data_IF_325153920280
#
_entry.id   IF_325153920280
#
_cell.length_a   1.000
_cell.length_b   1.000
_cell.length_c   1.000
_cell.angle_alpha   90.00
_cell.angle_beta   90.00
_cell.angle_gamma   90.00
#
_symmetry.space_group_name_H-M   'P 1'
#
loop_
_entity.id
_entity.type
_entity.pdbx_description
1 polymer ?
#
# COMPACT_ATOMS: atom_id res chain seq x y z
N UNK A 1 -7.19 6.83 -37.26
CA UNK A 1 -6.04 8.11 -36.71
C UNK A 1 -6.93 8.38 -35.30
N UNK A 2 -6.71 8.30 -34.36
CA UNK A 2 -5.69 8.01 -33.23
C UNK A 2 -6.39 8.03 -32.13
N UNK A 3 -5.42 7.51 -31.64
CA UNK A 3 -5.63 6.65 -29.91
C UNK A 3 -6.35 7.67 -28.82
N UNK A 4 -7.62 7.01 -28.38
CA UNK A 4 -8.29 7.03 -26.61
C UNK A 4 -7.14 6.32 -26.05
N UNK A 5 -5.94 6.32 -26.43
CA UNK A 5 -5.18 6.25 -25.07
C UNK A 5 -5.67 7.04 -23.88
N UNK A 6 -6.00 7.02 -22.67
CA UNK A 6 -6.45 7.87 -21.71
C UNK A 6 -5.34 6.64 -20.74
N UNK A 7 -4.10 7.24 -21.10
CA UNK A 7 -2.92 7.13 -19.78
C UNK A 7 -3.02 8.35 -18.93
N UNK A 8 -3.92 7.86 -17.72
CA UNK A 8 -4.31 8.73 -16.76
C UNK A 8 -2.80 9.12 -16.09
N UNK A 9 -2.72 10.57 -16.82
CA UNK A 9 -1.27 11.41 -16.40
C UNK A 9 -1.68 11.54 -14.91
N UNK A 10 -1.35 10.04 -14.17
CA UNK A 10 -0.90 10.28 -12.99
C UNK A 10 -0.06 11.43 -11.98
N UNK A 11 -0.69 12.53 -11.91
CA UNK A 11 -0.12 13.66 -11.60
C UNK A 11 0.75 13.48 -10.81
N UNK A 12 2.40 13.99 -11.12
CA UNK A 12 3.34 13.75 -10.53
C UNK A 12 3.23 15.25 -9.43
N UNK A 13 3.11 14.43 -8.08
CA UNK A 13 3.82 15.56 -7.15
C UNK A 13 4.63 15.05 -6.56
N UNK A 14 5.82 15.75 -6.22
CA UNK A 14 7.35 15.55 -5.56
C UNK A 14 7.00 15.54 -3.94
N UNK A 15 6.26 14.30 -3.28
CA UNK A 15 6.24 13.98 -2.35
C UNK A 15 6.52 12.26 -2.47
N UNK A 16 7.99 12.04 -2.63
CA UNK A 16 8.49 10.63 -2.78
C UNK A 16 7.88 9.52 -3.45
N UNK A 17 7.98 9.25 -5.04
CA UNK A 17 7.53 7.90 -5.39
C UNK A 17 8.02 6.84 -5.49
N UNK A 18 8.45 6.84 -4.38
CA UNK A 18 8.71 5.25 -3.50
C UNK A 18 7.56 4.11 -4.04
N UNK A 19 6.56 4.50 -3.64
CA UNK A 19 5.78 3.68 -4.17
C UNK A 19 4.72 3.20 -4.83
N UNK A 20 5.17 4.19 -6.03
CA UNK A 20 5.01 4.46 -7.18
C UNK A 20 4.23 3.03 -7.93
N UNK A 21 3.30 2.56 -8.44
CA UNK A 21 2.96 1.65 -9.11
C UNK A 21 2.99 0.30 -7.97
N UNK A 22 3.35 0.26 -6.92
CA UNK A 22 3.05 -0.44 -5.66
C UNK A 22 1.93 -0.76 -5.47
N UNK A 23 1.52 -2.08 -4.94
CA UNK A 23 0.21 -2.68 -4.15
C UNK A 23 0.21 -2.83 -2.47
N UNK A 24 -0.42 -2.20 -2.05
CA UNK A 24 -0.30 -2.28 -0.16
C UNK A 24 -1.58 -3.02 0.01
N UNK A 25 -1.45 -4.07 0.98
CA UNK A 25 -2.67 -4.14 1.30
C UNK A 25 -2.69 -3.97 2.99
N UNK A 26 -3.74 -3.46 3.24
CA UNK A 26 -3.96 -2.94 4.68
C UNK A 26 -4.69 -4.22 5.95
N UNK A 27 -4.22 -4.71 6.48
CA UNK A 27 -4.64 -5.77 7.19
C UNK A 27 -4.56 -5.24 8.91
N UNK A 28 -5.45 -5.87 9.33
CA UNK A 28 -5.87 -5.76 11.07
C UNK A 28 -6.37 -4.77 11.40
N UNK A 29 -6.53 -3.69 12.65
CA UNK A 29 -6.77 -2.93 12.63
C UNK A 29 -5.97 -1.76 13.36
N UNK A 30 -5.51 -0.44 13.10
CA UNK A 30 -4.64 -0.23 13.30
C UNK A 30 -5.08 1.16 14.31
N UNK A 31 -4.75 0.41 15.80
CA UNK A 31 -5.64 1.66 16.77
C UNK A 31 -4.68 3.20 16.78
N UNK A 32 -3.70 3.30 16.33
CA UNK A 32 -2.68 4.55 16.23
C UNK A 32 -3.09 5.23 15.27
N UNK A 33 -3.74 4.42 14.20
CA UNK A 33 -3.45 5.34 12.76
C UNK A 33 -5.15 4.62 12.01
N UNK A 34 -5.53 5.82 11.62
CA UNK A 34 -6.92 5.04 10.75
C UNK A 34 -5.97 4.68 9.48
N UNK A 35 -7.22 3.79 9.02
CA UNK A 35 -6.88 2.98 7.47
C UNK A 35 -6.75 3.85 6.50
N UNK A 36 -7.63 5.01 6.62
CA UNK A 36 -7.69 5.97 5.62
C UNK A 36 -6.39 6.92 5.51
N UNK A 37 -5.96 7.23 7.17
CA UNK A 37 -5.03 7.94 7.16
C UNK A 37 -3.64 7.12 6.04
N UNK A 38 -3.48 5.48 6.61
CA UNK A 38 -2.78 5.19 5.94
C UNK A 38 -3.36 4.64 4.09
N UNK A 39 -4.37 4.73 4.00
CA UNK A 39 -4.40 4.71 2.45
C UNK A 39 -4.04 6.43 1.59
N UNK A 40 -4.50 7.15 2.44
CA UNK A 40 -3.82 8.67 1.87
C UNK A 40 -2.09 8.55 1.68
N UNK A 41 -2.03 8.24 3.16
CA UNK A 41 -0.11 8.13 2.79
C UNK A 41 0.38 7.31 1.51
N UNK A 42 -0.49 6.29 1.32
CA UNK A 42 -0.06 5.18 0.53
C UNK A 42 -0.12 5.82 -1.07
N UNK A 43 -1.35 6.43 -0.91
CA UNK A 43 -1.89 7.15 -2.35
C UNK A 43 -1.13 8.20 -2.46
N UNK A 44 -0.76 9.23 -1.58
CA UNK A 44 0.27 10.51 -1.75
C UNK A 44 1.29 10.21 -2.46
N UNK A 45 2.32 9.14 -2.22
CA UNK A 45 3.58 8.50 -2.76
C UNK A 45 3.58 7.48 -3.64
N UNK A 46 2.11 7.60 -4.97
CA UNK A 46 1.65 6.81 -5.70
C UNK A 46 1.21 5.60 -5.54
N UNK A 47 1.48 5.14 -4.41
CA UNK A 47 1.04 3.27 -4.47
C UNK A 47 -0.17 3.29 -4.68
N UNK A 48 -0.88 2.10 -4.43
CA UNK A 48 -2.33 1.52 -4.37
C UNK A 48 -2.63 1.06 -3.03
N UNK A 49 -3.75 0.82 -2.24
CA UNK A 49 -4.35 0.02 -1.34
C UNK A 49 -5.05 -0.30 -1.91
N UNK A 50 -5.06 -1.86 -1.44
CA UNK A 50 -5.70 -2.89 -1.42
C UNK A 50 -6.39 -3.82 -0.57
N UNK A 51 -8.00 -4.37 -0.78
CA UNK A 51 -8.29 -5.28 0.74
C UNK A 51 -7.51 -6.32 0.56
N UNK A 52 -7.04 -6.78 -0.14
CA UNK A 52 -7.17 -8.42 -0.82
C UNK A 52 -5.17 -9.10 -1.14
N UNK A 53 -4.75 -9.75 0.30
CA UNK A 53 -3.52 -10.10 -0.37
C UNK A 53 -3.13 -11.12 -1.59
N UNK A 54 -2.87 -10.32 -3.08
CA UNK A 54 -2.81 -11.29 -4.30
C UNK A 54 -1.23 -11.14 -4.72
N UNK A 55 -1.28 -11.81 -6.01
CA UNK A 55 0.14 -11.82 -6.08
C UNK A 55 0.82 -10.77 -6.92
N UNK A 56 0.00 -9.78 -7.27
CA UNK A 56 0.59 -8.35 -7.24
C UNK A 56 0.45 -7.44 -6.05
N UNK A 57 0.47 -7.74 -4.90
CA UNK A 57 0.47 -7.06 -3.65
C UNK A 57 2.05 -7.48 -3.17
N UNK A 58 2.66 -5.86 -3.78
CA UNK A 58 3.87 -5.63 -3.23
C UNK A 58 4.43 -5.82 -1.83
N UNK A 59 3.11 -5.03 -1.13
CA UNK A 59 3.57 -4.98 0.41
C UNK A 59 2.14 -5.18 1.33
N UNK A 60 2.44 -5.93 2.28
CA UNK A 60 1.26 -5.42 3.36
C UNK A 60 1.23 -5.16 4.58
N UNK A 61 0.55 -3.78 4.83
CA UNK A 61 0.78 -3.70 5.93
C UNK A 61 -0.20 -4.39 7.14
N UNK A 62 0.46 -5.02 8.41
CA UNK A 62 0.24 -5.31 9.21
C UNK A 62 -0.29 -4.74 10.62
N UNK A 63 -1.45 -4.15 10.64
CA UNK A 63 -1.42 -3.57 12.08
C UNK A 63 -1.64 -4.80 13.11
N UNK A 64 -2.42 -4.43 14.08
CA UNK A 64 -3.09 -5.14 15.41
C UNK A 64 -4.09 -6.44 14.97
N UNK A 65 -4.07 -7.25 15.09
CA UNK A 65 -4.93 -8.43 14.71
C UNK A 65 -5.10 -9.00 13.13
N UNK A 66 -3.58 -8.63 12.53
CA UNK A 66 -3.50 -8.92 10.99
C UNK A 66 -3.71 -10.31 10.41
N UNK A 67 -3.58 -11.45 11.72
CA UNK A 67 -4.08 -12.79 12.01
C UNK A 67 -4.25 -13.26 10.65
N UNK A 68 -5.43 -13.51 9.61
CA UNK A 68 -5.15 -14.50 8.61
C UNK A 68 -4.94 -13.54 7.66
N UNK A 69 -4.60 -12.52 6.98
CA UNK A 69 -3.88 -12.21 6.03
C UNK A 69 -2.20 -11.97 6.17
N UNK A 70 -1.56 -11.83 7.35
CA UNK A 70 -0.30 -11.82 7.58
C UNK A 70 -0.05 -13.31 7.18
N UNK A 71 -0.40 -14.20 7.70
CA UNK A 71 -0.02 -15.80 7.51
C UNK A 71 -0.17 -15.65 5.96
N UNK A 72 -1.14 -15.35 5.31
CA UNK A 72 -1.17 -15.12 4.06
C UNK A 72 0.32 -14.95 2.70
N UNK A 73 0.43 -13.50 3.70
CA UNK A 73 1.19 -12.62 3.41
C UNK A 73 2.89 -13.61 3.44
N UNK A 74 2.75 -13.93 4.56
CA UNK A 74 4.02 -14.75 4.95
C UNK A 74 3.83 -16.19 3.88
N UNK A 75 3.27 -16.60 3.69
CA UNK A 75 3.18 -17.93 2.67
C UNK A 75 3.52 -17.69 1.11
N UNK A 76 2.77 -16.47 0.69
CA UNK A 76 3.60 -15.59 -0.70
C UNK A 76 4.74 -15.25 -0.30
N UNK A 77 5.66 -14.83 0.49
CA UNK A 77 6.47 -13.95 0.25
C UNK A 77 6.56 -12.91 0.55
N UNK A 78 5.17 -12.13 0.34
CA UNK A 78 5.21 -10.73 0.59
C UNK A 78 5.85 -10.04 1.81
N UNK A 79 6.37 -9.12 1.59
CA UNK A 79 7.07 -8.26 2.33
C UNK A 79 6.01 -7.94 3.43
N UNK A 80 6.10 -7.59 4.52
CA UNK A 80 5.36 -7.28 5.38
C UNK A 80 5.38 -5.96 6.62
N UNK A 81 4.83 -5.18 6.60
CA UNK A 81 5.73 -3.80 7.27
C UNK A 81 4.78 -3.50 7.76
N UNK A 82 4.54 -2.63 9.29
CA UNK A 82 3.53 -1.57 10.50
C UNK A 82 3.24 -0.43 9.97
N UNK A 83 2.43 0.01 10.82
CA UNK A 83 2.21 1.48 10.48
C UNK A 83 3.77 2.23 10.87
N UNK A 84 4.23 1.75 11.66
CA UNK A 84 5.57 2.18 11.71
C UNK A 84 6.89 2.45 10.69
N UNK A 85 6.61 1.43 10.20
CA UNK A 85 7.33 1.51 9.04
C UNK A 85 7.11 2.11 7.79
N UNK A 86 6.15 2.06 7.49
CA UNK A 86 5.32 2.98 6.56
C UNK A 86 5.43 4.43 6.60
N UNK A 87 5.74 4.85 8.47
CA UNK A 87 5.99 6.63 8.75
C UNK A 87 7.86 6.28 8.68
N UNK A 88 8.32 4.89 9.36
CA UNK A 88 9.28 5.10 8.78
C UNK A 88 10.09 5.46 7.69
N UNK A 89 9.54 4.97 6.32
CA UNK A 89 9.95 5.06 4.67
C UNK A 89 9.44 6.60 4.15
N UNK A 90 8.38 6.94 4.88
CA UNK A 90 8.36 8.38 4.55
C UNK A 90 8.52 9.70 5.15
N UNK A 91 9.70 9.68 6.15
CA UNK A 91 10.36 10.01 6.66
C UNK A 91 12.12 10.32 5.81
#
# INVERSE_FOLDING_TARGET
MEAYGVNMESKEQPLGSRFEGMTFVVTGTLPTLERKEAAALIEQQGGKVSGSVSKKTSMVLAGENAGSKLTKARELGIQVISEKELLDMLI
#
